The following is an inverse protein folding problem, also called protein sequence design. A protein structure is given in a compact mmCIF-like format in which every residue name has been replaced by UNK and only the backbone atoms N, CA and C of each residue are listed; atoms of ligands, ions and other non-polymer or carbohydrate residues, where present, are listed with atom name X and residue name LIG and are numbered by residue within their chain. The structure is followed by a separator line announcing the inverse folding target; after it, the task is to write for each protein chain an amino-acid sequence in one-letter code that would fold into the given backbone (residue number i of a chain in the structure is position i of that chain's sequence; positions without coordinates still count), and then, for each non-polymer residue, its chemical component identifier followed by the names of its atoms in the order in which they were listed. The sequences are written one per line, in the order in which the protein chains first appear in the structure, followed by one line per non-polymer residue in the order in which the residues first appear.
data_IF_491969076264
#
_entry.id   IF_491969076264
#
_cell.length_a   1.000
_cell.length_b   1.000
_cell.length_c   1.000
_cell.angle_alpha   90.00
_cell.angle_beta   90.00
_cell.angle_gamma   90.00
#
_symmetry.space_group_name_H-M   'P 1'
#
loop_
_entity.id
_entity.type
_entity.pdbx_description
1 polymer ?
#
# COMPACT_ATOMS: atom_id res chain seq x y z
N UNK A 1 -36.13 34.96 -3.21
CA UNK A 1 -35.47 33.74 -2.46
C UNK A 1 -35.36 32.58 -3.51
N UNK A 2 -34.30 33.03 -4.05
CA UNK A 2 -33.40 32.22 -4.85
C UNK A 2 -31.85 32.13 -4.91
N UNK A 3 -31.27 32.94 -3.40
CA UNK A 3 -30.17 32.53 -3.08
C UNK A 3 -29.40 31.27 -2.06
N UNK A 4 -30.33 31.02 -1.29
CA UNK A 4 -30.22 29.86 -0.67
C UNK A 4 -29.91 28.67 -1.38
N UNK A 5 -30.27 28.47 -2.76
CA UNK A 5 -29.75 26.90 -3.52
C UNK A 5 -28.55 27.11 -3.74
N UNK A 6 -28.00 28.12 -3.85
CA UNK A 6 -26.57 28.17 -4.69
C UNK A 6 -25.57 27.82 -3.52
N UNK A 7 -26.23 28.44 -2.01
CA UNK A 7 -24.84 27.51 -1.29
C UNK A 7 -25.29 26.78 -0.52
N UNK A 8 -26.17 25.96 -0.82
CA UNK A 8 -26.21 24.40 -0.27
C UNK A 8 -25.83 23.42 -1.17
N UNK A 9 -25.65 23.62 -2.48
CA UNK A 9 -24.70 22.79 -3.62
C UNK A 9 -23.10 22.77 -3.23
N UNK A 10 -22.29 24.12 -2.93
CA UNK A 10 -21.29 24.23 -1.95
C UNK A 10 -20.95 23.62 -0.95
N UNK A 11 -21.70 23.32 0.04
CA UNK A 11 -21.64 22.72 1.45
C UNK A 11 -21.08 21.05 0.89
N UNK A 12 -22.28 20.87 0.06
CA UNK A 12 -21.97 19.20 -0.61
C UNK A 12 -21.14 18.49 -1.05
N UNK A 13 -20.20 19.74 -1.48
CA UNK A 13 -18.38 18.93 -2.08
C UNK A 13 -17.56 18.87 -1.24
N UNK A 14 -17.91 19.50 0.45
CA UNK A 14 -16.46 18.94 1.24
C UNK A 14 -16.75 18.26 2.35
N UNK A 15 -17.72 17.04 2.08
CA UNK A 15 -18.02 15.59 2.70
C UNK A 15 -17.47 14.61 2.34
N UNK A 16 -17.09 14.89 0.67
CA UNK A 16 -16.15 13.74 -0.08
C UNK A 16 -14.98 13.32 0.12
N UNK A 17 -14.08 14.70 1.03
CA UNK A 17 -12.57 14.66 1.55
C UNK A 17 -12.76 13.53 2.70
N UNK A 18 -13.40 12.30 2.83
CA UNK A 18 -13.78 11.17 3.71
C UNK A 18 -12.50 10.26 3.45
N UNK A 19 -11.28 10.85 4.62
CA UNK A 19 -10.16 9.56 5.12
C UNK A 19 -9.92 8.43 4.10
N UNK A 20 -9.37 9.05 2.51
CA UNK A 20 -8.99 7.75 1.97
C UNK A 20 -7.22 7.30 2.48
N UNK A 21 -7.51 7.00 3.95
CA UNK A 21 -6.11 6.20 4.30
C UNK A 21 -5.98 5.71 3.25
N UNK A 22 -4.93 5.72 2.56
CA UNK A 22 -4.07 5.35 1.06
C UNK A 22 -3.50 4.52 1.78
N UNK A 23 -3.44 3.21 2.35
CA UNK A 23 -2.65 2.17 2.89
C UNK A 23 -1.32 1.81 1.53
N UNK A 24 -0.64 3.05 1.44
CA UNK A 24 0.52 2.68 0.51
C UNK A 24 1.06 1.29 0.50
N UNK A 25 1.01 0.96 -0.89
CA UNK A 25 1.62 -0.19 -1.29
C UNK A 25 2.48 -0.09 -1.88
N UNK A 26 3.79 -1.00 -1.21
CA UNK A 26 5.09 -1.36 -1.82
C UNK A 26 5.38 -1.86 -2.80
N UNK A 27 6.14 -2.15 -3.97
CA UNK A 27 6.39 -3.38 -4.46
C UNK A 27 8.56 -3.42 -3.97
N UNK A 28 9.41 -4.18 -3.93
CA UNK A 28 10.49 -4.50 -3.78
C UNK A 28 11.09 -5.38 -4.60
N UNK A 29 11.74 -5.80 -4.91
CA UNK A 29 12.87 -6.84 -5.24
C UNK A 29 14.24 -7.17 -4.69
N UNK A 30 13.94 -8.43 -3.99
CA UNK A 30 15.52 -8.62 -2.92
C UNK A 30 16.21 -10.04 -3.88
N UNK A 31 17.12 -10.19 -3.54
CA UNK A 31 18.01 -11.32 -3.53
C UNK A 31 17.27 -12.40 -2.81
N UNK A 32 17.20 -13.70 -3.09
CA UNK A 32 16.65 -14.84 -2.14
C UNK A 32 17.92 -15.05 -1.09
N UNK A 33 18.11 -14.89 0.18
CA UNK A 33 18.75 -15.49 1.00
C UNK A 33 19.17 -16.91 0.83
N UNK A 34 20.10 -17.22 1.01
CA UNK A 34 20.65 -18.82 1.23
C UNK A 34 20.18 -19.62 1.89
N UNK A 35 19.18 -20.36 2.08
CA UNK A 35 18.72 -21.48 2.76
C UNK A 35 16.95 -21.32 3.25
N UNK A 36 17.01 -19.47 3.00
CA UNK A 36 15.52 -19.39 2.85
C UNK A 36 14.60 -19.89 1.34
N UNK A 37 13.16 -19.74 1.96
CA UNK A 37 12.24 -19.17 0.63
C UNK A 37 12.02 -17.79 0.35
N UNK A 38 11.32 -17.60 -0.43
CA UNK A 38 11.13 -16.03 -0.71
C UNK A 38 10.03 -15.11 0.02
N UNK A 39 9.29 -15.41 0.76
CA UNK A 39 8.60 -15.27 1.66
C UNK A 39 9.37 -14.79 2.98
N UNK A 40 10.25 -15.90 3.89
CA UNK A 40 10.83 -15.39 4.76
C UNK A 40 11.85 -14.26 4.27
N UNK A 41 12.41 -14.77 3.53
CA UNK A 41 13.41 -13.38 2.58
C UNK A 41 12.68 -12.28 2.21
N UNK A 42 11.69 -11.80 1.65
CA UNK A 42 10.98 -10.89 1.94
C UNK A 42 10.35 -10.35 3.71
N UNK A 43 10.07 -11.10 3.97
CA UNK A 43 9.48 -10.93 5.66
C UNK A 43 10.66 -10.46 6.43
N UNK A 44 11.70 -10.38 6.06
CA UNK A 44 13.18 -10.29 6.72
C UNK A 44 13.71 -8.67 6.28
N UNK A 45 13.28 -8.43 5.09
CA UNK A 45 13.62 -7.24 4.42
C UNK A 45 12.46 -6.09 4.05
N UNK A 46 11.58 -6.18 5.20
CA UNK A 46 10.24 -5.86 5.05
C UNK A 46 10.39 -4.06 6.18
N UNK A 47 10.39 -3.04 5.40
CA UNK A 47 10.70 -1.92 5.89
C UNK A 47 9.64 -1.99 7.38
N UNK A 48 10.28 -0.72 8.11
CA UNK A 48 9.50 -0.72 9.34
C UNK A 48 7.84 0.40 8.87
N UNK A 49 7.01 0.05 9.55
CA UNK A 49 5.88 0.66 8.93
C UNK A 49 5.05 -0.25 7.54
N UNK A 50 5.34 -1.06 7.31
CA UNK A 50 4.78 -1.94 6.11
C UNK A 50 4.74 -3.31 6.47
N UNK A 51 3.55 -4.27 6.10
CA UNK A 51 3.74 -5.55 6.64
C UNK A 51 3.94 -5.90 4.94
N UNK A 52 4.35 -7.05 5.26
CA UNK A 52 4.45 -7.93 3.67
C UNK A 52 2.95 -8.46 3.29
N UNK A 53 2.56 -8.63 2.08
CA UNK A 53 1.64 -8.95 1.61
C UNK A 53 1.71 -9.72 0.78
N UNK A 54 2.33 -9.86 -0.37
CA UNK A 54 2.80 -11.06 -1.24
C UNK A 54 4.53 -11.12 -1.22
N UNK A 55 4.81 -12.41 -1.34
CA UNK A 55 6.07 -12.93 -1.86
C UNK A 55 5.98 -13.52 -3.02
N UNK A 56 7.05 -13.83 -4.26
CA UNK A 56 6.98 -14.54 -5.37
C UNK A 56 7.99 -14.68 -5.54
N UNK A 57 8.74 -15.65 -6.13
CA UNK A 57 9.90 -15.89 -6.56
C UNK A 57 10.31 -15.55 -8.56
N UNK A 58 10.83 -14.84 -8.52
CA UNK A 58 11.21 -14.08 -9.89
C UNK A 58 12.21 -14.75 -10.63
N UNK A 59 13.07 -15.20 -10.08
CA UNK A 59 14.05 -16.03 -10.48
C UNK A 59 14.54 -17.34 -9.17
N UNK A 60 15.20 -18.15 -9.17
CA UNK A 60 16.21 -19.18 -8.03
C UNK A 60 17.06 -18.26 -7.33
N UNK A 61 17.23 -16.98 -7.58
CA UNK A 61 18.02 -16.37 -6.76
C UNK A 61 17.49 -14.44 -6.53
N UNK A 62 16.38 -14.00 -6.75
CA UNK A 62 15.61 -13.09 -6.96
C UNK A 62 13.84 -13.15 -6.12
N UNK A 63 13.30 -12.38 -5.44
CA UNK A 63 12.28 -12.40 -4.98
C UNK A 63 11.41 -11.31 -5.17
N UNK A 64 10.25 -11.18 -5.89
CA UNK A 64 9.82 -9.90 -6.01
C UNK A 64 8.75 -9.69 -4.33
N UNK A 65 8.84 -8.76 -3.63
CA UNK A 65 8.02 -8.46 -2.15
C UNK A 65 6.68 -7.69 -2.57
N UNK A 66 5.67 -7.78 -2.05
CA UNK A 66 4.81 -6.70 -1.99
C UNK A 66 3.95 -6.10 -0.85
N UNK A 67 4.26 -5.29 -0.34
CA UNK A 67 4.14 -4.57 0.95
C UNK A 67 2.81 -3.80 0.99
N UNK A 68 2.43 -3.58 2.00
CA UNK A 68 1.35 -2.75 2.63
C UNK A 68 1.42 -1.89 3.39
N UNK A 69 1.52 -0.41 3.43
CA UNK A 69 1.70 0.72 4.99
C UNK A 69 0.58 -0.54 5.87
N UNK A 70 1.02 0.03 7.12
CA UNK A 70 -0.35 -0.54 8.17
C UNK A 70 -1.33 0.25 8.44
#
# INVERSE_FOLDING_TARGET
MKAYLLCFLLLSAVLLIGTAEGKSKMKMEISKRPGLNCYDSCRWAAPSGYKLKEASAKSSTKCKCKYKSY
#
